data_IF_964453639817
#
_entry.id   IF_964453639817
#
_cell.length_a   1.000
_cell.length_b   1.000
_cell.length_c   1.000
_cell.angle_alpha   90.00
_cell.angle_beta   90.00
_cell.angle_gamma   90.00
#
_symmetry.space_group_name_H-M   'P 1'
#
loop_
_entity.id
_entity.type
_entity.pdbx_description
1 polymer ?
#
# COMPACT_ATOMS: atom_id res chain seq x y z
N UNK A 1 -18.55 11.80 19.35
CA UNK A 1 -17.86 11.10 18.55
C UNK A 1 -16.96 10.30 19.27
N UNK A 2 -16.81 8.66 18.78
CA UNK A 2 -15.95 7.59 19.53
C UNK A 2 -14.68 7.62 18.80
N UNK A 3 -13.41 8.14 18.85
CA UNK A 3 -11.99 7.85 18.75
C UNK A 3 -11.79 6.54 18.88
N UNK A 4 -11.52 5.83 17.92
CA UNK A 4 -10.68 4.57 17.76
C UNK A 4 -9.27 4.80 18.50
N UNK A 5 -8.56 4.25 19.42
CA UNK A 5 -7.62 4.29 20.02
C UNK A 5 -7.13 2.89 19.94
N UNK A 6 -5.63 2.59 20.12
CA UNK A 6 -5.10 1.39 20.05
C UNK A 6 -5.37 0.96 18.93
N UNK A 7 -5.06 1.10 17.61
CA UNK A 7 -5.19 0.60 16.13
C UNK A 7 -4.48 -0.04 16.19
N UNK A 8 -5.18 -1.34 15.74
CA UNK A 8 -4.12 -2.28 14.92
C UNK A 8 -4.60 -2.73 13.68
N UNK A 9 -3.40 -2.23 13.08
CA UNK A 9 -3.44 -2.24 11.62
C UNK A 9 -2.87 -3.40 10.60
N UNK A 10 -3.47 -5.04 9.94
CA UNK A 10 -3.25 -5.92 9.78
C UNK A 10 -3.04 -5.08 8.13
N UNK A 11 -2.07 -5.38 7.18
CA UNK A 11 -1.72 -6.15 5.86
C UNK A 11 -1.81 -7.10 5.78
N UNK A 12 -1.98 -8.12 4.85
CA UNK A 12 -2.30 -8.98 3.87
C UNK A 12 -1.36 -8.84 2.67
N UNK A 13 -0.19 -9.20 2.33
CA UNK A 13 1.35 -8.58 1.59
C UNK A 13 0.73 -10.01 0.10
N UNK A 14 -0.06 -9.71 -0.48
CA UNK A 14 0.15 -10.94 -1.66
C UNK A 14 0.95 -10.58 -2.72
N UNK A 15 1.17 -11.63 -3.54
CA UNK A 15 1.99 -11.45 -5.16
C UNK A 15 1.13 -10.64 -5.61
N UNK A 16 0.21 -10.89 -6.15
CA UNK A 16 -0.83 -10.79 -7.05
C UNK A 16 -1.59 -9.13 -6.34
N UNK A 17 -2.59 -9.22 -5.32
CA UNK A 17 -3.38 -8.66 -4.47
C UNK A 17 -2.35 -8.82 -3.27
N UNK A 18 -3.11 -7.87 -2.56
CA UNK A 18 -3.14 -7.12 -1.39
C UNK A 18 -4.15 -6.18 -0.46
N UNK A 19 -4.36 -6.67 0.98
CA UNK A 19 -5.13 -6.00 1.46
C UNK A 19 -4.98 -5.42 2.67
N UNK A 20 -5.73 -4.04 3.11
CA UNK A 20 -5.71 -3.62 4.46
C UNK A 20 -6.94 -3.67 5.40
N UNK A 21 -6.86 -4.21 6.31
CA UNK A 21 -7.98 -3.93 7.37
C UNK A 21 -6.97 -3.51 8.74
N UNK A 22 -7.46 -3.24 9.72
CA UNK A 22 -7.89 -2.67 10.98
C UNK A 22 -9.02 -3.03 12.33
N UNK A 23 -8.27 -3.40 13.78
CA UNK A 23 -9.28 -4.04 14.57
C UNK A 23 -9.16 -3.11 15.64
N UNK A 24 -10.74 -2.68 16.04
CA UNK A 24 -10.98 -1.81 16.78
C UNK A 24 -11.20 -2.58 18.19
N UNK A 25 -10.52 -1.93 18.89
CA UNK A 25 -10.24 -2.98 20.17
C UNK A 25 -11.66 -2.61 21.01
N UNK A 26 -12.13 -1.59 20.92
CA UNK A 26 -12.90 -1.01 21.61
C UNK A 26 -14.39 -1.39 21.13
N UNK A 27 -14.55 -1.65 19.82
CA UNK A 27 -15.61 -2.48 19.09
C UNK A 27 -15.66 -3.97 19.25
N UNK A 28 -14.70 -4.34 19.32
CA UNK A 28 -13.93 -5.89 19.10
C UNK A 28 -14.30 -5.98 17.43
N UNK A 29 -14.13 -5.34 16.69
CA UNK A 29 -14.37 -5.71 15.79
C UNK A 29 -13.06 -5.40 14.39
N UNK A 30 -13.04 -6.63 13.32
CA UNK A 30 -12.32 -6.40 12.53
C UNK A 30 -12.95 -6.00 10.90
N UNK A 31 -12.15 -4.51 10.39
CA UNK A 31 -12.79 -4.01 9.28
C UNK A 31 -11.85 -4.07 8.42
N UNK A 32 -12.38 -4.35 6.71
CA UNK A 32 -11.41 -4.42 5.87
C UNK A 32 -11.52 -2.90 5.42
N UNK A 33 -10.48 -2.12 5.03
CA UNK A 33 -10.62 -1.08 4.04
C UNK A 33 -10.83 -1.12 2.79
N UNK A 34 -11.58 -0.10 1.86
CA UNK A 34 -11.79 -0.02 0.95
C UNK A 34 -11.33 0.64 -0.11
N UNK A 35 -10.19 0.30 -1.17
CA UNK A 35 -8.95 0.95 -2.16
C UNK A 35 -10.20 2.60 -2.97
N UNK A 36 -11.74 2.01 -2.55
CA UNK A 36 -11.97 3.36 -3.40
C UNK A 36 -13.18 3.65 -2.38
N UNK A 37 -13.12 5.01 -2.48
CA UNK A 37 -14.18 5.96 -1.44
C UNK A 37 -15.20 5.62 -1.62
N UNK A 38 -16.53 5.09 -0.43
CA UNK A 38 -17.67 4.69 -0.66
C UNK A 38 -17.82 3.23 -1.12
N UNK A 39 -16.45 2.27 -2.03
CA UNK A 39 -16.93 1.60 -2.50
C UNK A 39 -16.52 0.08 -1.68
N UNK A 40 -16.73 -0.81 -2.69
CA UNK A 40 -16.27 -2.33 -2.15
C UNK A 40 -15.09 -3.01 -2.88
N UNK A 41 -14.09 -2.43 -3.15
CA UNK A 41 -12.91 -2.42 -3.52
C UNK A 41 -11.81 -2.92 -2.61
N UNK A 42 -11.92 -4.46 -1.70
CA UNK A 42 -10.97 -4.83 -0.83
C UNK A 42 -9.44 -4.82 -1.00
N UNK A 43 -9.63 -5.59 -2.53
CA UNK A 43 -7.89 -6.30 -2.96
C UNK A 43 -7.26 -4.60 -3.72
N UNK A 44 -6.44 -4.59 -2.98
CA UNK A 44 -5.22 -3.57 -4.23
C UNK A 44 -4.01 -4.61 -4.94
N UNK A 45 -4.20 -4.39 -6.15
CA UNK A 45 -2.70 -4.65 -7.08
C UNK A 45 -1.74 -4.29 -6.18
N UNK A 46 -0.84 -5.75 -5.58
CA UNK A 46 0.41 -5.65 -5.43
C UNK A 46 1.73 -5.09 -6.15
N UNK A 47 1.37 -3.35 -6.71
CA UNK A 47 2.16 -3.24 -7.54
C UNK A 47 2.46 -1.67 -7.40
N UNK A 48 3.60 -0.89 -7.21
CA UNK A 48 4.34 0.63 -7.33
C UNK A 48 4.50 1.07 -8.47
N UNK A 49 4.07 1.99 -8.71
CA UNK A 49 3.79 2.91 -9.80
C UNK A 49 4.87 4.74 -9.43
N UNK A 50 6.15 4.45 -10.17
CA UNK A 50 7.05 5.42 -9.73
C UNK A 50 6.63 6.72 -11.04
N UNK A 51 6.46 7.75 -10.52
CA UNK A 51 5.65 9.08 -11.60
C UNK A 51 6.80 10.25 -11.94
N UNK A 52 8.08 9.79 -12.51
CA UNK A 52 9.10 10.85 -12.89
C UNK A 52 9.03 12.29 -12.45
N UNK A 53 7.38 12.73 -13.30
CA UNK A 53 7.44 14.02 -12.92
C UNK A 53 7.35 14.76 -11.89
N UNK A 54 6.65 13.88 -10.74
CA UNK A 54 6.22 14.28 -9.38
C UNK A 54 7.52 13.89 -8.55
N UNK A 55 8.39 13.12 -8.98
CA UNK A 55 9.01 12.51 -8.12
C UNK A 55 9.03 11.29 -6.72
N UNK A 56 7.72 10.89 -7.07
CA UNK A 56 7.21 10.38 -5.92
C UNK A 56 6.51 9.38 -6.44
N UNK A 57 5.59 7.58 -5.39
CA UNK A 57 5.00 6.56 -5.81
C UNK A 57 3.66 6.84 -5.47
N UNK A 58 3.46 5.94 -6.74
CA UNK A 58 1.82 4.99 -6.06
C UNK A 58 1.54 3.89 -5.94
N UNK A 59 0.61 3.58 -5.19
CA UNK A 59 0.56 2.00 -5.30
C UNK A 59 -1.18 1.37 -5.81
N UNK A 60 -1.47 -0.02 -5.91
CA UNK A 60 -2.37 -0.64 -6.28
C UNK A 60 -3.15 0.68 -7.48
N UNK A 61 -4.27 0.56 -7.40
CA UNK A 61 -5.29 0.67 -8.02
C UNK A 61 -4.86 2.07 -9.16
N UNK A 62 -4.43 3.11 -8.56
CA UNK A 62 -3.50 4.36 -8.41
C UNK A 62 -2.72 4.17 -9.47
N UNK A 63 -1.70 3.13 -9.25
CA UNK A 63 0.08 3.08 -9.61
C UNK A 63 -0.57 2.74 -11.38
N UNK A 64 -1.82 1.44 -11.33
CA UNK A 64 -2.49 1.10 -12.60
C UNK A 64 -2.60 1.99 -13.48
N UNK A 65 -3.70 3.03 -12.80
CA UNK A 65 -3.88 4.37 -13.75
C UNK A 65 -2.77 4.82 -14.23
N UNK A 66 -1.77 5.34 -13.31
CA UNK A 66 -0.53 6.20 -13.17
C UNK A 66 0.67 5.77 -14.65
N UNK A 67 0.62 4.59 -14.33
CA UNK A 67 1.43 3.73 -15.20
C UNK A 67 0.94 4.05 -16.79
N UNK A 68 -0.59 3.62 -17.00
CA UNK A 68 -1.42 3.12 -18.22
C UNK A 68 -1.80 4.68 -18.69
N UNK A 69 -1.87 5.38 -18.33
CA UNK A 69 -2.76 7.12 -18.40
C UNK A 69 -1.51 8.00 -18.28
N UNK A 70 -0.41 7.92 -17.89
CA UNK A 70 0.35 9.23 -17.14
C UNK A 70 1.72 8.91 -17.33
N UNK A 71 1.78 7.58 -18.38
CA UNK A 71 3.29 7.28 -18.59
C UNK A 71 4.28 7.06 -17.25
N UNK A 72 3.72 6.56 -16.32
CA UNK A 72 4.35 6.23 -14.52
C UNK A 72 5.30 5.03 -15.17
N UNK A 73 6.05 4.66 -14.36
CA UNK A 73 7.09 3.25 -14.39
C UNK A 73 6.72 2.17 -13.70
N UNK A 74 5.94 1.74 -13.96
CA UNK A 74 5.28 0.48 -13.50
C UNK A 74 6.39 -0.61 -13.03
N UNK A 75 6.02 -0.99 -11.66
CA UNK A 75 7.28 -2.40 -10.63
C UNK A 75 6.09 -2.76 -10.29
N UNK A 76 5.56 -3.94 -10.63
CA UNK A 76 4.19 -4.87 -10.94
C UNK A 76 5.03 -6.22 -10.11
N UNK A 77 6.05 -6.18 -9.85
CA UNK A 77 6.30 -8.21 -8.87
C UNK A 77 7.39 -7.23 -7.79
N UNK A 78 6.63 -6.40 -6.98
CA UNK A 78 7.20 -5.73 -5.83
C UNK A 78 7.14 -7.38 -4.28
N UNK A 79 6.57 -8.44 -4.61
CA UNK A 79 6.93 -9.54 -3.92
C UNK A 79 7.87 -10.19 -4.21
N UNK A 80 8.48 -10.42 -5.60
CA UNK A 80 9.52 -10.87 -6.09
C UNK A 80 10.61 -10.13 -5.91
N UNK A 81 11.16 -9.30 -5.99
CA UNK A 81 11.81 -8.32 -6.13
C UNK A 81 12.21 -7.92 -4.63
N UNK A 82 11.31 -8.32 -3.60
CA UNK A 82 12.35 -8.46 -2.19
C UNK A 82 12.90 -9.63 -1.99
N UNK A 83 12.89 -10.61 -2.93
CA UNK A 83 13.96 -11.76 -2.73
C UNK A 83 15.16 -11.52 -3.33
N UNK A 84 15.26 -10.26 -3.90
CA UNK A 84 16.33 -9.50 -4.93
C UNK A 84 17.57 -9.11 -4.41
N UNK A 85 18.51 -8.63 -4.70
CA UNK A 85 19.39 -7.81 -3.74
C UNK A 85 19.64 -6.80 -4.43
N UNK A 86 19.29 -6.19 -5.49
CA UNK A 86 18.84 -5.15 -6.22
C UNK A 86 17.95 -4.58 -6.63
N UNK A 87 17.63 -3.84 -7.68
CA UNK A 87 16.44 -3.13 -8.62
C UNK A 87 17.04 -2.03 -9.54
N UNK A 88 16.60 -2.41 -10.80
CA UNK A 88 17.37 -1.11 -11.52
C UNK A 88 15.87 -0.70 -12.00
N UNK A 89 15.04 0.53 -12.11
CA UNK A 89 13.70 1.27 -12.40
C UNK A 89 14.72 0.96 -14.51
N UNK A 90 13.68 1.33 -14.81
CA UNK A 90 13.98 1.27 -16.69
C UNK A 90 14.31 2.52 -16.92
N UNK A 91 14.57 3.69 -16.01
CA UNK A 91 15.13 4.98 -16.43
C UNK A 91 16.21 4.83 -16.06
N UNK A 92 16.98 3.75 -15.28
CA UNK A 92 18.40 3.53 -15.28
C UNK A 92 18.25 3.36 -13.30
N UNK A 93 18.15 4.35 -12.67
CA UNK A 93 18.00 4.21 -11.13
C UNK A 93 17.89 3.27 -10.39
N UNK A 94 18.95 3.10 -9.54
CA UNK A 94 18.96 1.60 -8.34
C UNK A 94 18.08 1.94 -7.10
N UNK A 95 17.29 0.59 -6.98
CA UNK A 95 16.56 1.11 -5.39
C UNK A 95 17.28 0.41 -4.65
N UNK A 96 17.16 -0.12 -3.68
CA UNK A 96 17.33 -0.88 -3.16
C UNK A 96 15.77 -1.88 -3.21
N UNK A 97 15.71 -3.07 -2.86
CA UNK A 97 13.92 -3.73 -2.87
C UNK A 97 13.27 -3.07 -1.60
N UNK A 98 14.01 -3.25 -0.28
CA UNK A 98 13.32 -3.05 0.99
C UNK A 98 12.61 -1.49 0.81
N UNK A 99 13.32 -0.77 0.01
CA UNK A 99 12.83 0.81 -0.51
C UNK A 99 11.28 0.59 -1.64
N UNK A 100 11.23 -0.17 -2.03
CA UNK A 100 10.16 -0.36 -2.94
C UNK A 100 8.87 -1.02 -2.21
N UNK A 101 9.19 -1.95 -1.37
CA UNK A 101 8.17 -2.58 -0.47
C UNK A 101 7.56 -1.42 0.71
N UNK A 102 8.66 -0.19 1.14
CA UNK A 102 8.57 0.44 2.16
C UNK A 102 7.82 1.33 1.27
N UNK A 103 7.62 1.48 0.07
CA UNK A 103 6.75 2.35 -0.07
C UNK A 103 5.67 1.77 -0.78
N UNK A 104 5.36 0.99 -1.13
CA UNK A 104 3.89 -0.20 -1.30
C UNK A 104 3.30 -0.34 -0.25
N UNK A 105 3.73 -0.14 1.32
CA UNK A 105 3.29 -0.59 2.50
C UNK A 105 3.34 0.74 3.23
N UNK A 106 3.86 2.37 2.67
CA UNK A 106 2.82 3.54 3.14
C UNK A 106 2.06 3.60 2.43
N UNK A 107 1.98 3.80 0.69
CA UNK A 107 0.82 3.70 0.16
C UNK A 107 -0.54 2.88 0.61
N UNK A 108 -0.49 1.71 1.13
CA UNK A 108 -1.70 1.26 1.90
C UNK A 108 -1.96 1.91 2.79
N UNK A 109 -1.38 2.32 3.94
CA UNK A 109 -1.49 2.95 4.91
C UNK A 109 -1.96 4.01 4.83
N UNK A 110 -1.56 5.01 3.70
CA UNK A 110 -2.49 6.30 3.98
C UNK A 110 -4.40 6.10 3.22
N UNK A 111 -4.76 4.49 3.43
CA UNK A 111 -6.41 4.42 2.92
C UNK A 111 -6.28 4.82 4.64
N UNK A 112 -5.52 4.34 5.62
CA UNK A 112 -6.40 4.94 6.71
C UNK A 112 -6.09 6.17 7.28
N UNK A 113 -5.95 7.02 6.03
CA UNK A 113 -5.76 8.46 6.28
C UNK A 113 -7.29 9.10 5.66
N UNK A 114 -7.65 8.29 4.85
CA UNK A 114 -8.71 8.87 4.18
C UNK A 114 -9.87 8.45 5.52
N UNK A 115 -9.51 7.41 6.08
CA UNK A 115 -10.55 7.11 7.88
C UNK A 115 -10.26 7.85 8.62
N UNK A 116 -9.51 9.12 8.68
CA UNK A 116 -8.99 10.02 9.45
C UNK A 116 -8.05 8.33 10.76
N UNK A 117 -7.69 7.96 10.47
CA UNK A 117 -7.54 6.66 11.37
C UNK A 117 -6.00 7.01 11.45
N UNK A 118 -4.59 7.16 10.47
CA UNK A 118 -3.23 6.94 10.84
C UNK A 118 -3.05 7.24 12.25
N UNK A 119 -3.15 8.22 12.86
CA UNK A 119 -2.96 9.00 13.74
C UNK A 119 -3.30 8.26 14.97
N UNK A 120 -4.02 7.31 15.18
CA UNK A 120 -4.31 6.16 16.27
C UNK A 120 -3.90 4.86 16.07
N UNK A 121 -2.95 4.99 15.30
CA UNK A 121 -2.13 3.00 14.76
C UNK A 121 -1.02 2.69 16.42
N UNK A 122 -1.20 2.06 16.33
CA UNK A 122 -0.23 1.60 17.74
C UNK A 122 0.69 0.49 17.14
N UNK A 123 -0.23 -0.65 16.14
CA UNK A 123 0.45 -1.89 15.57
C UNK A 123 0.39 -1.74 14.40
N UNK A 124 1.28 -2.34 13.30
CA UNK A 124 0.81 -3.04 12.21
C UNK A 124 1.50 -4.25 12.25
N UNK A 125 0.84 -5.23 11.73
CA UNK A 125 1.31 -6.87 11.49
C UNK A 125 1.09 -7.06 9.68
N UNK A 126 2.15 -7.18 9.28
CA UNK A 126 2.21 -7.48 8.49
C UNK A 126 1.99 -9.35 7.51
N UNK A 127 1.41 -9.83 6.96
CA UNK A 127 1.54 -11.48 6.45
C UNK A 127 1.74 -11.35 5.04
N UNK A 128 2.53 -12.48 5.19
CA UNK A 128 2.98 -12.90 3.47
C UNK A 128 2.54 -14.06 2.87
#
# INVERSE_FOLDING_TARGET
>A
MNEIRDLIVGIDFGKEYSQICYYDRKGDEARSLSMKAGGNQYEAPSCVCYRPEQKDYCVGLEAEYFAREKGGIMIDDVYGICEKKDFVLSEGRKLAPWEILAQFLQGMLKFLGVADLVKNIKCVAVTL
#
